data_IF_467537656612
#
_entry.id   IF_467537656612
#
_cell.length_a   1.000
_cell.length_b   1.000
_cell.length_c   1.000
_cell.angle_alpha   90.00
_cell.angle_beta   90.00
_cell.angle_gamma   90.00
#
_symmetry.space_group_name_H-M   'P 1'
#
loop_
_entity.id
_entity.type
_entity.pdbx_description
1 polymer ?
#
# COMPACT_ATOMS: atom_id res chain seq x y z
N UNK A 1 -9.03 -12.64 8.29
CA UNK A 1 -9.24 -11.31 8.30
C UNK A 1 -7.75 -10.99 8.68
N UNK A 2 -7.48 -10.58 8.13
CA UNK A 2 -5.46 -9.79 8.01
C UNK A 2 -5.33 -8.78 9.47
N UNK A 3 -4.13 -9.29 9.78
CA UNK A 3 -3.60 -7.91 11.42
C UNK A 3 -2.99 -6.93 10.17
N UNK A 4 -2.72 -6.83 9.02
CA UNK A 4 -1.77 -5.39 8.30
C UNK A 4 -2.07 -6.37 7.11
N UNK A 5 -2.34 -5.13 6.35
CA UNK A 5 -2.09 -5.14 4.79
C UNK A 5 -1.49 -3.78 4.22
N UNK A 6 -0.56 -4.74 3.45
CA UNK A 6 0.26 -3.43 2.33
C UNK A 6 0.10 -2.97 1.50
N UNK A 7 0.23 -1.88 0.58
CA UNK A 7 -0.49 -1.78 -0.61
C UNK A 7 0.89 -0.46 -1.16
N UNK A 8 1.39 -1.09 -2.45
CA UNK A 8 2.13 -0.25 -3.03
C UNK A 8 1.73 -0.04 -4.77
N UNK A 9 1.89 0.86 -4.80
CA UNK A 9 1.66 1.45 -5.72
C UNK A 9 0.30 1.81 -6.06
N UNK A 10 -0.27 3.15 -5.27
CA UNK A 10 -1.51 3.67 -4.95
C UNK A 10 -2.53 4.28 -5.85
N UNK A 11 -2.04 4.27 -7.06
CA UNK A 11 -2.79 4.85 -7.77
C UNK A 11 -4.23 4.85 -8.50
N UNK A 12 -5.22 4.72 -9.18
CA UNK A 12 -6.43 4.71 -9.57
C UNK A 12 -6.98 2.83 -8.69
N UNK A 13 -5.99 2.35 -9.44
CA UNK A 13 -6.23 0.96 -8.92
C UNK A 13 -6.21 0.36 -7.34
N UNK A 14 -4.86 1.40 -6.69
CA UNK A 14 -4.62 0.95 -5.39
C UNK A 14 -5.56 1.66 -4.82
N UNK A 15 -6.16 3.23 -4.79
CA UNK A 15 -7.02 3.51 -4.46
C UNK A 15 -8.94 2.77 -4.20
N UNK A 16 -8.78 2.26 -5.16
CA UNK A 16 -9.82 1.21 -5.07
C UNK A 16 -10.33 -0.10 -4.73
N UNK A 17 -8.68 -0.62 -4.37
CA UNK A 17 -8.43 -1.81 -3.16
C UNK A 17 -8.10 -1.35 -1.69
N UNK A 18 -7.89 0.15 -1.85
CA UNK A 18 -8.27 0.35 -0.14
C UNK A 18 -9.58 1.13 0.26
N UNK A 19 -10.62 1.49 -0.76
CA UNK A 19 -11.99 1.46 -0.73
C UNK A 19 -12.49 0.42 0.10
N UNK A 20 -12.00 -0.72 -0.61
CA UNK A 20 -12.96 -2.03 -0.61
C UNK A 20 -12.37 -3.04 0.93
N UNK A 21 -10.99 -2.86 1.12
CA UNK A 21 -10.94 -3.59 2.09
C UNK A 21 -11.02 -2.16 3.30
N UNK A 22 -11.56 -1.23 3.60
CA UNK A 22 -12.06 -0.41 4.40
C UNK A 22 -13.58 -0.34 4.33
N UNK A 23 -14.11 -0.66 3.31
CA UNK A 23 -15.59 -1.25 3.55
C UNK A 23 -16.00 -2.47 3.98
N UNK A 24 -15.04 -3.22 3.90
CA UNK A 24 -15.59 -4.44 4.00
C UNK A 24 -14.26 -4.93 5.42
N UNK A 25 -14.09 -3.99 5.74
CA UNK A 25 -12.87 -4.27 7.84
C UNK A 25 -11.93 -5.27 7.11
N UNK A 26 -10.98 -5.79 6.42
CA UNK A 26 -10.32 -6.88 5.79
C UNK A 26 -8.89 -6.66 6.87
N UNK A 27 -8.82 -5.69 7.58
CA UNK A 27 -7.83 -5.49 8.30
C UNK A 27 -8.00 -4.33 9.41
N UNK A 28 -7.03 -4.25 10.48
CA UNK A 28 -6.98 -3.19 11.08
C UNK A 28 -6.11 -1.92 11.45
N UNK A 29 -5.46 -2.50 10.49
CA UNK A 29 -3.96 -1.70 9.80
C UNK A 29 -3.34 -1.65 8.41
N UNK A 30 -3.71 -0.86 7.85
CA UNK A 30 -3.03 -0.27 6.55
C UNK A 30 -2.31 0.15 6.39
N UNK A 31 -1.11 0.06 5.46
CA UNK A 31 0.17 0.48 4.99
C UNK A 31 0.04 1.05 3.49
N UNK A 32 0.59 2.18 3.21
CA UNK A 32 0.84 2.68 1.56
C UNK A 32 2.14 3.14 1.23
N UNK A 33 2.65 2.44 0.26
CA UNK A 33 3.51 3.55 -0.71
C UNK A 33 3.35 3.84 -1.82
N UNK A 34 3.74 4.55 -2.21
CA UNK A 34 3.82 5.08 -3.70
C UNK A 34 4.79 6.36 -3.79
N UNK A 35 5.35 6.51 -5.10
CA UNK A 35 6.53 7.17 -5.00
C UNK A 35 6.19 9.00 -5.07
N UNK A 36 4.71 9.05 -5.83
CA UNK A 36 4.13 10.49 -5.41
C UNK A 36 3.94 10.78 -4.40
N UNK A 37 4.35 11.93 -3.88
CA UNK A 37 3.45 12.67 -2.39
C UNK A 37 2.71 13.19 -2.78
N UNK A 38 1.85 13.51 -4.14
CA UNK A 38 0.87 14.12 -4.10
C UNK A 38 -0.40 12.89 -4.34
N UNK A 39 0.37 11.50 -4.16
CA UNK A 39 -0.87 10.13 -4.21
C UNK A 39 -1.10 9.91 -2.47
N UNK A 40 0.08 9.80 -1.81
CA UNK A 40 0.16 9.82 -0.74
C UNK A 40 -0.63 10.61 0.30
N UNK A 41 -0.48 12.05 0.13
CA UNK A 41 -0.81 13.35 0.46
C UNK A 41 -2.68 12.89 0.46
N UNK A 42 -3.07 12.53 -0.44
CA UNK A 42 -4.42 12.25 -1.35
C UNK A 42 -4.71 11.25 0.06
N UNK A 43 -4.51 9.78 0.65
CA UNK A 43 -4.69 8.50 0.88
C UNK A 43 -4.38 9.74 2.03
N UNK A 44 -3.85 10.18 3.02
CA UNK A 44 -3.57 10.34 4.34
C UNK A 44 -5.34 11.47 4.27
N UNK A 45 -5.49 11.70 3.39
CA UNK A 45 -6.91 12.80 3.72
C UNK A 45 -7.95 12.16 3.87
N UNK A 46 -7.90 10.94 2.44
CA UNK A 46 -9.42 9.98 2.67
C UNK A 46 -9.29 8.86 3.21
N UNK A 47 -8.31 8.27 3.72
CA UNK A 47 -8.14 6.75 4.04
C UNK A 47 -7.35 7.09 5.75
N UNK A 48 -7.67 5.93 6.10
CA UNK A 48 -7.42 5.72 7.67
C UNK A 48 -6.25 4.55 7.66
N UNK A 49 -5.00 4.96 6.61
CA UNK A 49 -3.54 4.38 6.20
C UNK A 49 -2.56 4.91 6.83
N UNK A 50 -1.50 4.24 6.69
CA UNK A 50 -0.17 4.99 7.43
C UNK A 50 0.37 5.08 6.15
N UNK A 51 1.42 5.92 5.70
CA UNK A 51 2.40 5.98 4.54
C UNK A 51 3.70 5.76 5.16
N UNK A 52 4.52 5.45 4.31
CA UNK A 52 6.13 5.38 4.85
C UNK A 52 7.08 5.85 3.37
N UNK A 53 7.89 5.99 3.74
CA UNK A 53 8.90 6.62 2.45
C UNK A 53 9.53 5.75 1.88
N UNK A 54 9.42 4.59 2.57
CA UNK A 54 9.83 3.20 1.40
C UNK A 54 8.89 2.17 1.81
N UNK A 55 9.82 1.41 0.48
CA UNK A 55 8.79 -0.16 0.62
C UNK A 55 8.86 -1.10 1.65
N UNK A 56 10.27 -1.43 2.42
CA UNK A 56 10.75 -2.03 3.46
C UNK A 56 9.85 -1.59 4.72
N UNK A 57 9.56 -0.63 5.23
CA UNK A 57 9.16 -0.20 6.03
C UNK A 57 7.98 -0.28 5.90
N UNK A 58 7.40 -0.32 4.92
CA UNK A 58 5.47 -0.44 4.28
C UNK A 58 4.89 -1.80 4.59
N UNK A 59 5.21 -2.54 4.31
CA UNK A 59 6.01 -4.38 4.43
C UNK A 59 5.65 -5.20 5.75
N UNK A 60 6.86 -3.92 6.27
CA UNK A 60 6.94 -4.73 7.46
C UNK A 60 6.05 -5.32 8.23
N UNK A 61 5.87 -6.44 8.57
CA UNK A 61 5.05 -6.88 9.72
C UNK A 61 3.74 -7.13 8.87
N UNK A 62 3.62 -7.45 7.70
CA UNK A 62 2.68 -7.52 7.30
C UNK A 62 2.00 -9.04 6.63
N UNK A 63 0.59 -9.18 6.65
CA UNK A 63 0.61 -10.16 6.49
C UNK A 63 -0.04 -10.70 4.72
N UNK A 64 -0.10 -9.63 4.14
CA UNK A 64 -1.22 -9.41 2.69
C UNK A 64 -0.17 -8.01 2.43
N UNK A 65 0.69 -8.52 1.42
CA UNK A 65 1.07 -7.18 0.47
C UNK A 65 0.39 -7.28 -0.91
N UNK A 66 -0.17 -6.23 -1.54
CA UNK A 66 -0.71 -5.98 -3.01
C UNK A 66 -0.07 -4.90 -3.35
N UNK A 67 0.46 -5.30 -4.80
CA UNK A 67 1.53 -4.62 -5.54
C UNK A 67 0.36 -4.24 -7.18
N UNK A 68 0.10 -2.58 -6.74
CA UNK A 68 -0.93 -2.48 -7.83
C UNK A 68 -0.34 -1.21 -8.70
N UNK A 69 1.51 -1.61 -8.64
CA UNK A 69 2.31 -0.51 -9.93
C UNK A 69 2.17 -1.03 -10.86
N UNK A 70 2.81 -0.15 -12.27
CA UNK A 70 2.80 -0.55 -13.27
C UNK A 70 3.51 -1.62 -13.38
N UNK A 71 3.26 -2.19 -14.56
CA UNK A 71 4.43 -3.21 -14.90
C UNK A 71 5.73 -3.48 -14.95
N UNK A 72 6.21 -2.67 -15.30
CA UNK A 72 7.31 -2.00 -15.38
C UNK A 72 8.31 -1.63 -14.35
N UNK A 73 7.44 -1.35 -12.85
CA UNK A 73 7.75 -1.19 -11.75
C UNK A 73 8.25 -2.59 -10.51
N UNK A 74 7.82 -3.71 -11.49
CA UNK A 74 7.54 -4.96 -10.21
C UNK A 74 9.02 -5.38 -10.29
N UNK A 75 9.70 -5.60 -10.92
CA UNK A 75 11.20 -5.60 -10.76
C UNK A 75 11.57 -5.29 -9.14
N UNK A 76 11.66 -3.85 -9.37
CA UNK A 76 12.23 -2.66 -8.34
C UNK A 76 11.56 -3.39 -7.18
N UNK A 77 10.25 -3.39 -7.21
CA UNK A 77 9.12 -3.25 -6.20
C UNK A 77 10.02 -4.52 -5.28
N UNK A 78 9.87 -6.14 -6.10
CA UNK A 78 10.26 -6.86 -5.57
C UNK A 78 11.60 -7.07 -4.96
N UNK A 79 12.65 -6.54 -5.44
CA UNK A 79 14.24 -6.52 -4.97
C UNK A 79 13.71 -5.52 -3.70
N UNK A 80 13.10 -4.49 -3.78
CA UNK A 80 13.24 -3.81 -2.17
C UNK A 80 12.62 -4.68 -1.17
N UNK A 81 11.49 -5.21 -1.77
CA UNK A 81 10.58 -6.38 -0.59
C UNK A 81 11.85 -7.52 0.09
N UNK A 82 12.67 -7.90 -0.81
CA UNK A 82 13.45 -8.80 -0.74
C UNK A 82 14.86 -8.64 -0.17
N UNK A 83 15.03 -7.33 0.26
CA UNK A 83 15.97 -6.60 0.35
C UNK A 83 16.00 -6.29 2.09
#
# INVERSE_FOLDING_TARGET
>A
MFDKISIIGCGLIGSSILRAIEEKKLTSKISAFDKSHRVTDYLKKNFSVETCNNISDVVKDSDLVIIASPLSSYKEILLSIQS
#
